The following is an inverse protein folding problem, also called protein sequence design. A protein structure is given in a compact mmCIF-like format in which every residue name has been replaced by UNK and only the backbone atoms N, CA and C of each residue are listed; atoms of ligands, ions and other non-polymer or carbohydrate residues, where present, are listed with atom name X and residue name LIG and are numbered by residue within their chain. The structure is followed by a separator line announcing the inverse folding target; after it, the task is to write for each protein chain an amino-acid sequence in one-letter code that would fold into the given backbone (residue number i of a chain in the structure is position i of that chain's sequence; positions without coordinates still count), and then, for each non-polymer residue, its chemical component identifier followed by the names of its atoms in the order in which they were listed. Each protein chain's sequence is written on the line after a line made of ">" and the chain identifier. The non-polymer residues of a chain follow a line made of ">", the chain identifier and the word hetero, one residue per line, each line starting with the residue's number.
data_IF_254870491332
#
_entry.id   IF_254870491332
#
_cell.length_a   1.000
_cell.length_b   1.000
_cell.length_c   1.000
_cell.angle_alpha   90.00
_cell.angle_beta   90.00
_cell.angle_gamma   90.00
#
_symmetry.space_group_name_H-M   'P 1'
#
loop_
_entity.id
_entity.type
_entity.pdbx_description
1 polymer ?
#
# COMPACT_ATOMS: atom_id res chain seq x y z
N UNK A 1 1.75 11.80 14.24
CA UNK A 1 0.60 12.19 14.07
C UNK A 1 -0.15 12.95 13.83
N UNK A 2 -1.52 12.20 13.67
CA UNK A 2 -2.61 12.40 13.02
C UNK A 2 -3.19 14.22 13.16
N UNK A 3 -3.78 14.64 11.83
CA UNK A 3 -4.92 15.60 11.60
C UNK A 3 -6.09 15.45 11.85
N UNK A 4 -7.08 15.59 12.37
CA UNK A 4 -8.65 15.14 12.13
C UNK A 4 -8.70 15.28 10.43
N UNK A 5 -9.46 14.31 9.98
CA UNK A 5 -9.83 13.91 8.48
C UNK A 5 -8.78 13.82 7.85
N UNK A 6 -7.97 13.62 8.16
CA UNK A 6 -6.25 13.02 7.52
C UNK A 6 -7.08 11.88 6.75
N UNK A 7 -6.62 11.66 5.54
CA UNK A 7 -5.80 10.29 4.67
C UNK A 7 -4.64 9.99 5.10
N UNK A 8 -4.66 8.30 5.65
CA UNK A 8 -3.37 7.68 5.93
C UNK A 8 -3.19 6.90 5.25
N UNK A 9 -1.66 6.49 4.68
CA UNK A 9 -1.29 5.62 3.87
C UNK A 9 -0.80 4.90 4.45
N UNK A 10 -0.62 4.15 4.99
CA UNK A 10 0.06 3.09 5.83
C UNK A 10 1.19 1.47 5.07
N UNK A 11 2.55 2.33 4.58
CA UNK A 11 3.35 1.82 3.75
C UNK A 11 3.91 0.91 4.29
N UNK A 12 3.77 0.78 6.22
CA UNK A 12 4.73 -0.07 6.74
C UNK A 12 4.50 -1.66 6.94
N UNK A 13 5.46 -2.20 6.97
CA UNK A 13 5.26 -3.92 7.37
C UNK A 13 5.92 -4.21 8.08
N UNK A 14 5.86 -4.37 9.41
CA UNK A 14 6.53 -4.65 10.27
C UNK A 14 6.12 -6.77 10.91
N UNK A 15 7.09 -7.19 11.56
CA UNK A 15 6.67 -8.40 11.96
C UNK A 15 6.96 -8.43 13.37
N UNK A 16 5.85 -8.18 14.14
CA UNK A 16 6.09 -8.08 15.64
C UNK A 16 5.21 -9.77 16.13
N UNK A 17 5.72 -10.32 17.01
CA UNK A 17 5.40 -11.94 17.24
C UNK A 17 5.27 -12.58 16.69
N UNK A 18 5.23 -12.80 15.13
CA UNK A 18 5.04 -13.17 13.92
C UNK A 18 3.95 -12.95 13.61
N UNK A 19 3.39 -11.92 14.28
CA UNK A 19 2.03 -11.07 12.89
C UNK A 19 2.90 -9.74 12.23
N UNK A 20 1.94 -9.80 11.51
CA UNK A 20 2.54 -8.50 10.31
C UNK A 20 1.40 -7.84 10.92
N UNK A 21 2.16 -6.52 11.03
CA UNK A 21 1.44 -5.47 11.26
C UNK A 21 2.27 -4.13 10.79
N UNK A 22 1.40 -2.78 10.51
CA UNK A 22 1.82 -1.57 9.87
C UNK A 22 2.50 -0.62 10.27
N UNK A 23 3.08 0.26 10.54
CA UNK A 23 3.82 1.46 11.09
C UNK A 23 2.53 2.17 11.51
N UNK A 24 1.13 1.74 11.61
CA UNK A 24 -0.01 3.24 12.12
C UNK A 24 -0.97 2.48 13.15
N UNK A 25 -0.94 3.29 14.70
CA UNK A 25 -1.69 2.12 15.11
C UNK A 25 -3.20 2.97 15.18
N UNK A 26 -3.78 2.01 14.23
CA UNK A 26 -5.36 2.76 13.93
C UNK A 26 -6.03 3.27 15.06
N UNK A 27 -5.87 2.46 16.12
CA UNK A 27 -6.45 3.25 17.25
C UNK A 27 -6.18 4.18 17.95
N UNK A 28 -4.88 4.74 17.79
CA UNK A 28 -4.36 5.87 18.43
C UNK A 28 -4.81 7.41 17.02
N UNK A 29 -5.45 7.12 16.62
CA UNK A 29 -5.82 8.07 14.99
C UNK A 29 -7.08 8.74 15.29
N UNK A 30 -7.61 8.68 16.80
CA UNK A 30 -9.14 9.19 16.71
C UNK A 30 -9.40 10.73 16.75
N UNK A 31 -10.44 11.50 16.86
CA UNK A 31 -11.27 11.08 15.98
C UNK A 31 -11.11 10.28 14.24
N UNK A 32 -11.30 8.95 14.18
CA UNK A 32 -10.74 8.35 13.00
C UNK A 32 -10.80 8.92 11.90
N UNK A 33 -9.18 9.09 10.70
CA UNK A 33 -8.90 9.29 9.90
C UNK A 33 -10.51 9.27 8.97
N UNK A 34 -10.37 10.02 7.78
CA UNK A 34 -11.51 10.09 6.85
C UNK A 34 -11.29 8.74 6.17
N UNK A 35 -9.90 8.13 5.83
CA UNK A 35 -9.64 7.18 5.27
C UNK A 35 -8.22 5.88 5.79
N UNK A 36 -8.18 4.87 5.67
CA UNK A 36 -6.41 4.52 6.21
C UNK A 36 -6.85 3.02 4.85
N UNK A 37 -5.48 2.80 4.91
CA UNK A 37 -4.80 1.67 4.22
C UNK A 37 -4.36 0.72 5.16
N UNK A 38 -4.93 -0.49 5.68
CA UNK A 38 -4.31 -1.32 7.09
C UNK A 38 -3.61 -2.29 6.38
N UNK A 39 -2.14 -2.41 6.87
CA UNK A 39 -2.05 -3.99 7.06
C UNK A 39 -2.78 -4.65 7.84
N UNK A 40 -2.31 -6.33 7.29
CA UNK A 40 -1.63 -6.60 6.54
C UNK A 40 -1.98 -6.55 4.80
N UNK A 41 -3.37 -6.13 4.20
CA UNK A 41 -3.23 -6.20 3.07
C UNK A 41 -3.08 -4.94 2.63
N UNK A 42 -3.35 -3.56 2.54
CA UNK A 42 -3.66 -2.64 2.50
C UNK A 42 -2.38 -1.83 0.90
N UNK A 43 -1.20 -1.93 1.36
CA UNK A 43 -0.46 -1.23 -0.09
C UNK A 43 0.18 -2.30 -0.72
N UNK A 44 0.19 -3.91 0.26
CA UNK A 44 0.97 -5.05 -0.45
C UNK A 44 0.35 -5.86 -1.33
N UNK A 45 -1.18 -5.91 -1.37
CA UNK A 45 -2.18 -6.19 -2.91
C UNK A 45 -1.72 -5.04 -3.53
N UNK A 46 -1.76 -3.81 -3.26
CA UNK A 46 -1.36 -2.88 -4.74
C UNK A 46 -0.21 -2.76 -5.42
N UNK A 47 0.89 -2.98 -4.27
CA UNK A 47 2.37 -3.21 -4.66
C UNK A 47 2.57 -4.54 -6.28
N UNK A 48 1.99 -5.65 -5.28
CA UNK A 48 1.71 -6.83 -6.68
C UNK A 48 1.23 -6.49 -7.93
N UNK A 49 0.01 -5.73 -7.88
CA UNK A 49 -0.67 -5.45 -8.86
C UNK A 49 -0.10 -4.43 -9.54
N UNK A 50 0.44 -3.58 -9.17
CA UNK A 50 1.63 -2.70 -10.19
C UNK A 50 2.15 -2.66 -10.29
N UNK A 51 3.31 -4.19 -9.93
CA UNK A 51 4.29 -4.90 -10.40
C UNK A 51 3.93 -5.65 -12.02
N UNK A 52 2.80 -6.57 -12.00
CA UNK A 52 2.14 -7.21 -13.00
C UNK A 52 2.11 -5.73 -14.04
N UNK A 53 1.52 -4.81 -13.87
CA UNK A 53 0.78 -3.45 -14.51
C UNK A 53 2.19 -3.15 -15.49
N UNK A 54 3.20 -2.83 -14.44
CA UNK A 54 4.70 -2.41 -14.87
C UNK A 54 5.20 -3.45 -15.64
N UNK A 55 5.18 -4.70 -15.65
CA UNK A 55 5.48 -5.83 -16.47
C UNK A 55 4.73 -6.10 -17.74
N UNK A 56 3.55 -5.58 -17.83
CA UNK A 56 2.75 -5.75 -18.68
C UNK A 56 3.01 -4.90 -19.72
N UNK A 57 3.49 -3.29 -19.18
CA UNK A 57 3.27 -2.08 -19.85
C UNK A 57 5.26 -2.61 -20.77
N UNK A 58 5.63 -2.66 -19.84
CA UNK A 58 7.03 -2.74 -20.64
C UNK A 58 6.85 -4.03 -21.61
N UNK A 59 6.46 -4.78 -21.96
CA UNK A 59 6.30 -6.58 -22.60
C UNK A 59 5.71 -5.32 -24.12
N UNK A 60 4.75 -4.95 -23.56
CA UNK A 60 3.77 -3.78 -24.95
C UNK A 60 4.47 -3.22 -25.59
N UNK A 61 5.60 -2.18 -24.80
CA UNK A 61 6.23 -1.21 -25.29
C UNK A 61 7.63 -1.88 -26.05
N UNK A 62 7.96 -3.08 -25.42
CA UNK A 62 9.18 -3.82 -26.04
C UNK A 62 8.97 -4.27 -27.60
N UNK A 63 7.41 -4.79 -27.65
CA UNK A 63 6.51 -5.75 -29.02
C UNK A 63 6.43 -4.59 -30.05
N UNK A 64 6.25 -3.88 -29.29
CA UNK A 64 6.14 -2.10 -30.25
C UNK A 64 7.28 -1.88 -31.49
N UNK A 65 8.41 -1.53 -30.77
CA UNK A 65 9.72 -1.50 -31.17
C UNK A 65 10.53 -2.67 -32.51
N UNK A 66 9.72 -3.54 -31.99
CA UNK A 66 10.47 -4.96 -33.01
C UNK A 66 9.36 -5.14 -34.33
N UNK A 67 8.20 -3.95 -34.54
CA UNK A 67 7.53 -4.28 -35.76
C UNK A 67 7.76 -2.57 -36.75
#
# INVERSE_FOLDING_TARGET
>A
MGKPGALVLDVGSNRVGGTLGGDVAVASLAPVPSASTPAPVGVGAISVAMLRNTMLQSFERSSAISS
#
